data_IF_713705863732
#
_entry.id   IF_713705863732
#
_cell.length_a   1.000
_cell.length_b   1.000
_cell.length_c   1.000
_cell.angle_alpha   90.00
_cell.angle_beta   90.00
_cell.angle_gamma   90.00
#
_symmetry.space_group_name_H-M   'P 1'
#
loop_
_entity.id
_entity.type
_entity.pdbx_description
1 polymer ?
#
# COMPACT_ATOMS: atom_id res chain seq x y z
N UNK A 1 3.33 -11.27 13.70
CA UNK A 1 2.88 -11.71 14.67
C UNK A 1 2.35 -13.46 15.25
N UNK A 2 2.15 -14.03 13.99
CA UNK A 2 1.79 -15.45 14.09
C UNK A 2 3.04 -16.18 14.47
N UNK A 3 4.30 -16.21 13.71
CA UNK A 3 5.62 -16.31 13.82
C UNK A 3 6.19 -16.27 15.44
N UNK A 4 5.51 -14.70 15.94
CA UNK A 4 6.48 -14.39 17.64
C UNK A 4 5.07 -15.10 18.62
N UNK A 5 4.37 -15.57 17.88
CA UNK A 5 3.11 -16.51 19.00
C UNK A 5 1.75 -15.68 19.44
N UNK A 6 1.98 -14.40 18.65
CA UNK A 6 1.15 -13.80 18.98
C UNK A 6 -0.46 -13.77 18.35
N UNK A 7 -1.70 -14.22 18.49
CA UNK A 7 -3.22 -14.22 17.79
C UNK A 7 -3.15 -12.84 17.05
N UNK A 8 -4.26 -12.84 16.21
CA UNK A 8 -3.95 -12.17 14.82
C UNK A 8 -5.56 -11.86 14.46
N UNK A 9 -5.92 -11.19 14.81
CA UNK A 9 -7.40 -10.09 13.93
C UNK A 9 -7.32 -10.17 12.74
N UNK A 10 -7.41 -10.21 11.91
CA UNK A 10 -7.19 -9.29 10.10
C UNK A 10 -8.46 -8.62 9.61
N UNK A 11 -8.98 -7.46 9.79
CA UNK A 11 -9.75 -6.99 9.08
C UNK A 11 -9.67 -7.05 7.94
N UNK A 12 -10.12 -8.10 6.71
CA UNK A 12 -10.37 -7.76 5.23
C UNK A 12 -10.42 -6.65 4.53
N UNK A 13 -9.88 -6.14 3.27
CA UNK A 13 -9.77 -5.07 3.17
C UNK A 13 -11.28 -4.99 2.04
N UNK A 14 -12.10 -4.17 2.17
CA UNK A 14 -14.14 -3.87 1.36
C UNK A 14 -13.41 -4.05 -0.34
N UNK A 15 -12.52 -3.57 -0.90
CA UNK A 15 -12.26 -3.67 -2.23
C UNK A 15 -12.19 -5.20 -2.83
N UNK A 16 -11.55 -5.88 -2.11
CA UNK A 16 -11.55 -7.29 -2.08
C UNK A 16 -11.21 -8.56 -1.33
N UNK A 17 -12.50 -8.68 -1.04
CA UNK A 17 -13.13 -9.40 -0.02
C UNK A 17 -12.41 -10.91 -0.15
N UNK A 18 -12.95 -11.38 -1.44
CA UNK A 18 -12.58 -12.59 -1.95
C UNK A 18 -11.28 -13.20 -1.64
N UNK A 19 -9.83 -12.33 -2.17
CA UNK A 19 -8.34 -12.29 -1.77
C UNK A 19 -8.19 -12.61 -0.41
N UNK A 20 -9.49 -11.97 0.81
CA UNK A 20 -9.11 -12.06 1.86
C UNK A 20 -10.21 -13.54 2.56
N UNK A 21 -10.96 -13.70 1.69
CA UNK A 21 -11.63 -14.75 2.19
C UNK A 21 -10.47 -16.26 1.97
N UNK A 22 -9.87 -16.08 0.60
CA UNK A 22 -8.79 -17.14 0.24
C UNK A 22 -7.64 -17.64 1.22
N UNK A 23 -6.92 -16.11 1.71
CA UNK A 23 -5.97 -16.26 2.39
C UNK A 23 -6.15 -16.99 3.59
N UNK A 24 -7.23 -16.17 4.05
CA UNK A 24 -7.79 -16.62 5.61
C UNK A 24 -8.06 -18.15 5.80
N UNK A 25 -8.83 -18.77 4.82
CA UNK A 25 -9.00 -19.76 4.95
C UNK A 25 -8.09 -20.58 4.80
N UNK A 26 -6.62 -20.17 3.91
CA UNK A 26 -5.62 -20.78 4.07
C UNK A 26 -5.24 -20.92 5.16
N UNK A 27 -4.98 -19.92 6.04
CA UNK A 27 -4.16 -19.84 7.07
C UNK A 27 -5.10 -20.40 8.25
N UNK A 28 -6.63 -20.60 8.27
CA UNK A 28 -7.36 -21.02 9.26
C UNK A 28 -7.14 -22.83 9.34
N UNK A 29 -6.96 -23.66 7.62
CA UNK A 29 -6.87 -24.19 7.40
C UNK A 29 -5.48 -25.13 8.12
N UNK A 30 -4.34 -24.37 8.10
CA UNK A 30 -2.90 -24.05 8.63
C UNK A 30 -3.00 -24.90 10.19
N UNK A 31 -3.47 -23.60 11.05
CA UNK A 31 -4.03 -23.28 12.49
C UNK A 31 -4.64 -25.09 12.68
N UNK A 32 -5.62 -25.41 11.89
CA UNK A 32 -6.39 -26.38 12.52
C UNK A 32 -5.40 -27.40 12.56
N UNK A 33 -4.81 -27.87 11.33
CA UNK A 33 -3.74 -28.98 10.76
C UNK A 33 -2.40 -28.94 11.97
N UNK A 34 -1.94 -27.84 12.84
CA UNK A 34 -1.03 -27.68 13.65
C UNK A 34 -1.93 -27.99 15.14
N UNK A 35 -3.01 -28.51 14.99
CA UNK A 35 -3.96 -28.33 16.30
C UNK A 35 -3.96 -27.10 17.66
N UNK A 36 -3.82 -26.16 16.58
CA UNK A 36 -4.06 -24.90 17.30
C UNK A 36 -5.49 -24.31 17.89
N UNK A 37 -5.27 -23.41 18.81
CA UNK A 37 -6.73 -22.99 19.42
C UNK A 37 -7.31 -22.26 18.23
N UNK A 38 -8.30 -22.15 17.35
CA UNK A 38 -9.10 -21.59 16.54
C UNK A 38 -9.18 -19.70 16.61
N UNK A 39 -8.92 -19.74 17.70
CA UNK A 39 -8.58 -18.19 18.39
C UNK A 39 -7.21 -17.70 17.56
N UNK A 40 -6.23 -18.58 17.32
CA UNK A 40 -5.19 -18.15 17.11
C UNK A 40 -4.99 -16.96 15.50
N UNK A 41 -6.10 -16.97 15.03
CA UNK A 41 -6.12 -16.42 13.49
C UNK A 41 -7.77 -16.02 13.27
N UNK A 42 -8.18 -14.89 13.15
CA UNK A 42 -9.42 -14.51 12.96
C UNK A 42 -9.74 -13.39 12.13
N UNK A 43 -10.39 -13.71 10.82
CA UNK A 43 -10.69 -13.24 9.43
C UNK A 43 -12.41 -12.45 10.17
N UNK A 44 -11.96 -11.32 9.75
CA UNK A 44 -14.07 -9.91 10.00
C UNK A 44 -13.47 -9.30 8.11
N UNK A 45 -14.79 -9.09 8.42
CA UNK A 45 -15.25 -7.83 7.52
C UNK A 45 -16.07 -6.87 7.52
N UNK A 46 -15.96 -5.76 7.37
CA UNK A 46 -16.65 -4.71 7.19
C UNK A 46 -16.29 -3.41 6.11
N UNK A 47 -17.75 -3.54 5.55
CA UNK A 47 -17.20 -2.55 4.88
C UNK A 47 -16.72 -0.54 5.30
N UNK A 48 -17.45 -0.29 6.75
CA UNK A 48 -16.79 1.41 7.26
C UNK A 48 -15.39 1.13 7.67
N UNK A 49 -15.22 2.20 8.25
CA UNK A 49 -14.01 2.10 9.19
C UNK A 49 -14.42 1.59 11.10
N UNK A 50 -15.62 1.43 11.00
CA UNK A 50 -16.32 1.65 12.41
C UNK A 50 -15.41 0.24 12.38
N UNK A 51 -15.56 -1.07 11.96
CA UNK A 51 -15.32 -2.16 12.53
C UNK A 51 -13.42 -1.78 13.25
N UNK A 52 -12.66 -1.37 12.16
CA UNK A 52 -11.16 -1.14 12.01
C UNK A 52 -11.01 0.08 13.79
N UNK A 53 -12.08 1.24 14.00
CA UNK A 53 -12.41 2.37 14.77
C UNK A 53 -12.23 1.32 16.24
N UNK A 54 -12.90 0.28 16.36
CA UNK A 54 -13.54 -0.80 17.80
C UNK A 54 -12.40 -1.53 17.67
N UNK A 55 -11.72 -2.53 17.00
CA UNK A 55 -10.83 -2.85 17.00
C UNK A 55 -9.23 -2.24 17.55
N UNK A 56 -8.95 -1.45 17.26
CA UNK A 56 -8.16 -0.48 17.90
C UNK A 56 -8.52 0.32 18.78
N UNK A 57 -9.92 0.36 19.79
CA UNK A 57 -10.12 0.57 20.98
C UNK A 57 -10.27 -0.75 21.93
N UNK A 58 -10.35 -1.83 21.29
CA UNK A 58 -10.72 -2.78 22.33
C UNK A 58 -9.53 -3.10 22.70
N UNK A 59 -9.91 -3.40 24.55
CA UNK A 59 -8.77 -3.34 25.41
C UNK A 59 -8.20 -4.70 25.49
N UNK A 60 -8.32 -5.58 24.42
CA UNK A 60 -7.98 -6.87 24.68
C UNK A 60 -6.65 -6.75 23.64
N UNK A 61 -6.82 -5.53 22.40
CA UNK A 61 -5.82 -5.49 21.54
C UNK A 61 -4.38 -4.70 21.73
N UNK A 62 -3.26 -5.20 21.69
CA UNK A 62 -2.30 -4.99 22.31
C UNK A 62 -1.41 -4.58 21.19
N UNK A 63 -1.53 -4.58 20.17
CA UNK A 63 -0.85 -3.85 18.22
C UNK A 63 -1.91 -3.21 17.82
N UNK A 64 -1.03 -2.99 16.86
CA UNK A 64 -2.04 -2.81 15.37
C UNK A 64 -1.00 -2.82 14.56
N UNK A 65 -1.27 -3.53 13.17
CA UNK A 65 -0.48 -3.59 11.84
C UNK A 65 -1.52 -2.94 10.75
N UNK A 66 -0.67 -1.86 10.17
CA UNK A 66 -1.48 -1.40 9.03
C UNK A 66 -1.06 -0.82 7.77
N UNK A 67 -2.12 -0.90 6.95
CA UNK A 67 -0.97 -0.78 5.00
C UNK A 67 -1.69 0.06 5.01
N UNK A 68 -1.70 1.46 3.82
CA UNK A 68 -3.06 2.35 3.50
C UNK A 68 -2.58 3.25 3.50
N UNK A 69 -3.58 4.34 3.01
CA UNK A 69 -3.53 5.87 3.29
C UNK A 69 -2.59 6.36 4.71
N UNK A 70 -2.13 7.89 4.57
CA UNK A 70 -1.74 8.43 5.37
C UNK A 70 -3.11 8.57 6.69
N UNK A 71 -3.89 9.25 5.59
CA UNK A 71 -4.79 9.66 6.79
C UNK A 71 -5.84 8.31 7.37
N UNK A 72 -5.31 6.97 7.12
CA UNK A 72 -5.96 5.98 7.54
C UNK A 72 -5.29 5.54 8.46
N UNK A 73 -3.53 5.74 8.62
CA UNK A 73 -3.23 4.92 9.61
C UNK A 73 -2.67 6.01 10.58
N UNK A 74 -2.79 7.38 10.22
CA UNK A 74 -2.89 8.39 11.68
C UNK A 74 -4.45 8.11 12.19
N UNK A 75 -5.60 8.33 11.62
CA UNK A 75 -6.89 7.99 12.34
C UNK A 75 -6.62 7.15 13.13
N UNK A 76 -5.90 5.57 12.95
CA UNK A 76 -5.56 4.43 13.92
C UNK A 76 -4.88 4.53 15.03
N UNK A 77 -3.30 5.53 14.37
CA UNK A 77 -2.66 6.04 15.35
C UNK A 77 -3.38 6.87 16.53
N UNK A 78 -4.01 7.76 16.45
CA UNK A 78 -4.59 8.62 16.76
C UNK A 78 -5.36 7.78 17.94
N UNK A 79 -6.20 6.86 17.41
CA UNK A 79 -7.31 6.43 18.40
C UNK A 79 -6.39 5.41 19.70
N UNK A 80 -4.98 4.91 19.24
CA UNK A 80 -4.32 3.74 19.66
C UNK A 80 -3.89 4.91 20.89
N UNK A 81 -3.23 5.98 20.80
CA UNK A 81 -2.28 6.61 21.49
C UNK A 81 -3.63 7.22 22.75
N UNK A 82 -4.78 7.55 22.74
CA UNK A 82 -5.71 7.84 23.29
C UNK A 82 -6.44 6.96 24.19
N UNK A 83 -5.91 5.47 23.77
CA UNK A 83 -6.31 4.48 24.98
C UNK A 83 -6.12 4.76 25.86
N UNK A 84 -6.33 4.45 27.18
CA UNK A 84 -6.26 4.38 28.43
C UNK A 84 -4.81 4.03 28.87
N UNK A 85 -4.92 2.84 28.02
CA UNK A 85 -3.41 2.33 27.73
C UNK A 85 -3.03 2.19 26.84
N UNK A 86 -1.92 2.91 25.94
CA UNK A 86 -1.67 3.11 24.81
C UNK A 86 -1.03 2.03 24.25
N UNK A 87 -1.21 1.63 23.10
CA UNK A 87 -0.66 0.56 21.91
C UNK A 87 0.28 1.04 20.95
N UNK A 88 1.57 0.52 20.78
CA UNK A 88 1.95 0.34 19.39
C UNK A 88 1.13 0.23 18.12
N UNK A 89 1.06 1.15 17.19
CA UNK A 89 1.43 0.83 15.82
C UNK A 89 1.96 1.36 14.77
N UNK A 90 1.73 -0.01 13.70
CA UNK A 90 2.95 0.00 12.91
C UNK A 90 2.27 0.09 11.53
N UNK A 91 2.55 1.19 10.78
CA UNK A 91 1.63 1.77 9.80
C UNK A 91 2.64 2.08 8.71
N UNK A 92 2.40 1.21 7.74
CA UNK A 92 2.72 1.43 6.12
C UNK A 92 2.20 1.89 5.44
N UNK A 93 2.31 3.26 4.85
CA UNK A 93 1.70 4.33 4.45
C UNK A 93 2.04 4.62 3.14
N UNK A 94 1.37 5.65 2.80
CA UNK A 94 1.82 6.17 0.77
C UNK A 94 3.65 7.16 1.36
N UNK A 95 3.95 6.37 0.48
CA UNK A 95 5.72 7.36 0.07
C UNK A 95 6.01 7.87 -1.18
N UNK A 96 6.73 8.44 -1.03
CA UNK A 96 7.48 9.03 -2.59
C UNK A 96 8.19 8.47 -3.64
N UNK A 97 9.30 7.79 -2.71
CA UNK A 97 9.78 7.16 -3.63
C UNK A 97 10.92 7.90 -4.88
N UNK A 98 11.58 8.55 -4.27
CA UNK A 98 12.39 8.84 -5.18
C UNK A 98 13.43 8.11 -5.53
N UNK A 99 13.78 8.75 -7.15
CA UNK A 99 14.41 7.55 -8.20
C UNK A 99 15.50 9.37 -8.66
N UNK A 100 16.72 8.70 -8.31
CA UNK A 100 17.68 9.53 -8.46
C UNK A 100 18.54 9.02 -10.06
N UNK A 101 18.64 9.78 -11.15
CA UNK A 101 19.23 9.16 -12.33
C UNK A 101 20.44 9.90 -12.44
N UNK A 102 21.91 8.83 -12.06
CA UNK A 102 23.02 9.32 -12.68
C UNK A 102 22.95 9.95 -13.88
N UNK A 103 24.14 10.60 -14.67
CA UNK A 103 24.39 11.17 -15.89
C UNK A 103 25.19 9.29 -16.77
N UNK A 104 25.36 9.32 -16.12
CA UNK A 104 26.45 7.67 -16.41
C UNK A 104 25.67 6.60 -16.64
N UNK A 105 24.52 6.48 -15.78
CA UNK A 105 23.75 5.23 -15.69
C UNK A 105 22.69 5.59 -17.21
N UNK A 106 22.10 7.14 -17.05
CA UNK A 106 21.57 7.33 -18.47
C UNK A 106 22.59 7.01 -19.86
N UNK A 107 23.25 7.53 -19.80
CA UNK A 107 24.67 6.83 -21.01
C UNK A 107 24.50 5.44 -21.09
N UNK A 108 24.58 4.38 -20.02
CA UNK A 108 24.67 3.06 -20.56
C UNK A 108 23.91 2.75 -22.02
N UNK A 109 22.60 3.18 -21.27
CA UNK A 109 21.04 2.23 -22.13
C UNK A 109 20.00 3.54 -21.92
N UNK A 110 19.96 4.47 -22.35
CA UNK A 110 18.64 5.10 -22.07
C UNK A 110 17.20 4.70 -22.38
N UNK A 111 17.10 4.40 -23.27
CA UNK A 111 16.18 3.57 -23.88
C UNK A 111 15.68 2.62 -22.90
N UNK A 112 16.37 1.79 -22.46
CA UNK A 112 16.07 0.18 -21.91
C UNK A 112 15.64 1.01 -20.23
N UNK A 113 16.64 2.08 -19.69
CA UNK A 113 16.41 2.27 -18.30
C UNK A 113 14.72 3.18 -18.59
N UNK A 114 14.52 4.12 -19.68
CA UNK A 114 13.28 4.51 -20.31
C UNK A 114 12.03 3.61 -19.80
N UNK A 115 12.22 2.75 -20.41
CA UNK A 115 10.92 1.65 -20.67
C UNK A 115 11.15 0.59 -19.21
N UNK A 116 12.23 0.65 -18.76
CA UNK A 116 11.91 0.09 -17.21
C UNK A 116 11.54 1.04 -16.41
N UNK A 117 11.78 1.96 -15.76
CA UNK A 117 11.11 3.75 -15.45
C UNK A 117 9.88 4.18 -15.42
N UNK A 118 9.42 3.55 -17.30
CA UNK A 118 8.11 3.77 -17.51
C UNK A 118 6.59 2.36 -16.46
N UNK A 119 7.55 1.47 -16.94
CA UNK A 119 7.29 -0.10 -16.47
C UNK A 119 6.93 -0.28 -14.65
N UNK A 120 8.32 0.09 -14.49
CA UNK A 120 7.98 0.57 -12.42
C UNK A 120 6.69 1.88 -12.09
N UNK A 121 6.51 2.57 -12.84
CA UNK A 121 6.22 3.73 -12.59
C UNK A 121 4.30 3.18 -12.96
N UNK A 122 3.82 2.52 -13.88
CA UNK A 122 3.03 2.19 -14.56
C UNK A 122 2.62 0.72 -13.77
N UNK A 123 3.47 0.41 -12.91
CA UNK A 123 3.12 -1.22 -11.98
C UNK A 123 1.66 -1.13 -11.79
N UNK A 124 0.52 -1.66 -11.62
CA UNK A 124 -0.69 -1.82 -10.87
C UNK A 124 -1.25 -0.37 -11.05
N UNK A 125 -1.07 0.35 -12.22
CA UNK A 125 -2.08 1.16 -12.60
C UNK A 125 -1.18 2.41 -11.97
N UNK A 126 -0.34 2.64 -11.43
CA UNK A 126 0.49 3.57 -10.76
C UNK A 126 -0.16 3.29 -8.52
N UNK A 127 -0.94 2.58 -8.55
CA UNK A 127 -1.39 2.33 -7.48
C UNK A 127 -0.46 1.12 -6.36
N UNK A 128 0.71 1.39 -6.27
CA UNK A 128 1.92 0.67 -5.32
C UNK A 128 2.20 1.75 -4.65
N UNK A 129 2.30 1.55 -3.32
CA UNK A 129 3.05 1.91 -2.23
C UNK A 129 4.86 2.29 -2.51
N UNK A 130 5.14 1.54 -4.01
CA UNK A 130 6.41 1.45 -4.49
C UNK A 130 6.42 2.24 -5.55
N UNK A 131 5.28 3.08 -5.86
CA UNK A 131 6.09 3.87 -7.18
C UNK A 131 6.29 4.91 -6.98
N UNK A 132 7.52 5.00 -8.26
CA UNK A 132 8.30 6.16 -8.49
C UNK A 132 7.26 7.50 -8.45
N UNK A 133 7.56 7.89 -7.25
CA UNK A 133 6.70 9.31 -6.95
C UNK A 133 7.37 10.90 -7.72
N UNK A 134 9.19 10.29 -7.49
CA UNK A 134 9.57 11.64 -8.03
C UNK A 134 10.92 11.16 -8.66
N UNK A 135 11.10 11.63 -9.87
CA UNK A 135 12.77 11.63 -10.73
C UNK A 135 13.04 12.63 -10.66
N UNK A 136 14.19 12.35 -10.33
CA UNK A 136 15.73 13.41 -10.17
C UNK A 136 17.13 12.80 -11.00
N UNK A 137 17.15 14.20 -11.98
CA UNK A 137 18.19 14.01 -12.34
C UNK A 137 19.21 14.99 -13.11
N UNK A 138 20.19 15.26 -13.67
CA UNK A 138 21.00 16.60 -13.48
C UNK A 138 20.51 17.08 -15.42
N UNK A 139 20.22 18.64 -15.16
CA UNK A 139 20.20 19.03 -16.06
C UNK A 139 20.21 18.90 -17.58
N UNK A 140 21.66 18.55 -18.23
CA UNK A 140 21.98 18.29 -19.12
C UNK A 140 21.48 16.83 -19.45
N UNK A 141 20.94 16.07 -18.52
CA UNK A 141 20.12 14.83 -19.11
C UNK A 141 18.92 15.03 -19.41
N UNK A 142 18.02 16.15 -18.98
CA UNK A 142 16.39 16.59 -19.35
C UNK A 142 16.07 15.61 -20.69
N UNK A 143 16.88 15.60 -21.77
CA UNK A 143 16.14 14.94 -22.97
C UNK A 143 15.76 13.67 -22.54
N UNK A 144 16.65 12.80 -21.91
CA UNK A 144 15.90 11.65 -21.04
C UNK A 144 14.51 11.67 -21.16
N UNK A 145 13.91 12.54 -20.77
CA UNK A 145 12.62 12.68 -20.05
C UNK A 145 11.78 12.97 -21.69
N UNK A 146 12.22 13.21 -22.57
CA UNK A 146 11.10 12.88 -23.66
C UNK A 146 11.16 11.43 -23.96
N UNK A 147 11.87 10.61 -23.88
CA UNK A 147 12.67 9.06 -23.93
C UNK A 147 11.25 8.16 -22.94
N UNK A 148 11.38 8.86 -21.93
CA UNK A 148 10.44 8.15 -20.46
C UNK A 148 8.99 8.44 -21.41
N UNK A 149 8.54 10.12 -21.74
CA UNK A 149 7.26 10.09 -21.90
C UNK A 149 6.27 9.26 -22.96
N UNK A 150 8.02 9.12 -24.10
CA UNK A 150 7.42 8.23 -25.54
C UNK A 150 6.80 6.75 -24.18
N UNK A 151 7.97 6.24 -23.60
CA UNK A 151 7.86 4.56 -23.05
C UNK A 151 6.36 5.01 -22.32
N UNK A 152 6.25 5.60 -21.27
CA UNK A 152 4.83 5.94 -20.86
C UNK A 152 3.80 5.65 -21.75
N UNK A 153 3.57 6.72 -22.87
CA UNK A 153 2.73 6.27 -23.87
C UNK A 153 2.20 5.08 -24.55
N UNK A 154 3.24 4.30 -24.29
CA UNK A 154 2.57 2.99 -25.43
C UNK A 154 2.31 1.96 -23.85
N UNK A 155 2.33 2.35 -22.61
CA UNK A 155 1.78 1.62 -21.59
C UNK A 155 0.02 1.17 -21.70
N UNK A 156 -0.33 0.57 -21.33
CA UNK A 156 -1.92 0.13 -21.32
C UNK A 156 -2.27 1.21 -20.15
N UNK A 157 -3.58 1.60 -20.50
CA UNK A 157 -4.53 2.59 -19.72
C UNK A 157 -4.86 1.76 -18.60
N UNK A 158 -5.38 1.18 -17.08
CA UNK A 158 -5.97 0.49 -16.92
C UNK A 158 -6.95 1.09 -15.69
N UNK A 159 -7.69 0.19 -14.63
CA UNK A 159 -8.65 0.81 -13.82
C UNK A 159 -8.74 1.24 -12.83
N UNK A 160 -9.00 2.11 -11.50
CA UNK A 160 -8.43 2.47 -10.34
C UNK A 160 -9.12 1.13 -9.61
N UNK A 161 -8.64 0.82 -8.72
CA UNK A 161 -9.41 0.18 -7.03
C UNK A 161 -10.86 0.41 -7.31
N UNK A 162 -10.70 1.69 -6.83
CA UNK A 162 -12.42 2.23 -6.32
C UNK A 162 -12.69 3.29 -7.03
N UNK A 163 -13.67 3.70 -6.82
CA UNK A 163 -14.59 5.22 -7.28
C UNK A 163 -13.65 6.46 -6.40
N UNK A 164 -13.60 5.84 -5.16
CA UNK A 164 -12.85 6.70 -4.17
C UNK A 164 -11.59 7.14 -4.70
N UNK A 165 -10.39 6.00 -5.36
CA UNK A 165 -8.90 6.17 -5.62
C UNK A 165 -9.27 7.36 -6.74
N UNK A 166 -10.11 6.78 -7.96
CA UNK A 166 -10.48 7.71 -9.49
C UNK A 166 -9.99 9.18 -9.31
N UNK A 167 -11.68 9.25 -7.69
CA UNK A 167 -11.75 10.36 -7.66
C UNK A 167 -10.78 11.43 -7.18
N UNK A 168 -10.07 10.72 -5.83
CA UNK A 168 -9.05 11.37 -5.07
C UNK A 168 -7.77 11.87 -6.26
N UNK A 169 -7.52 11.06 -7.27
CA UNK A 169 -6.21 11.18 -8.22
C UNK A 169 -6.77 12.54 -9.17
N UNK A 170 -7.84 12.18 -9.59
CA UNK A 170 -8.30 13.31 -10.46
C UNK A 170 -8.02 14.81 -9.95
N UNK A 171 -8.78 14.85 -8.23
CA UNK A 171 -8.60 16.07 -7.35
C UNK A 171 -7.25 16.38 -7.27
N UNK A 172 -6.23 15.41 -6.89
CA UNK A 172 -4.63 15.60 -6.92
C UNK A 172 -3.88 16.08 -8.17
N UNK A 173 -4.49 15.48 -9.67
CA UNK A 173 -4.06 15.92 -10.45
C UNK A 173 -4.41 17.41 -10.78
N UNK A 174 -5.71 17.86 -10.73
CA UNK A 174 -6.10 18.90 -10.89
C UNK A 174 -5.31 20.46 -9.62
N UNK A 175 -4.78 19.58 -8.93
CA UNK A 175 -4.01 21.16 -7.53
C UNK A 175 -2.87 20.86 -8.19
N UNK A 176 -2.03 19.93 -8.65
CA UNK A 176 -1.21 20.54 -9.25
C UNK A 176 -0.80 21.10 -10.74
N UNK A 177 -1.96 21.17 -11.11
CA UNK A 177 -1.86 22.30 -12.63
C UNK A 177 -2.15 23.58 -12.20
#
# INVERSE_FOLDING_TARGET
>A
ALAAGCPVIFKAHPAHPKTGELVGSAISKAVASCGLPAGVFSLIHGSSNEVGSHLVQHPAIQAVGFTGSYRGGKALYDLAVRRPQPIPVYAEMGSVNPVILLSNKIAENPAALAAGLAGSVCLGVGQFCTNPGLIILQKQDASFLDLLATELDKLPLGTFLTPGIASAYASGVANLA
#
